data_IF_303374522174
#
_entry.id   IF_303374522174
#
_cell.length_a   1.000
_cell.length_b   1.000
_cell.length_c   1.000
_cell.angle_alpha   90.00
_cell.angle_beta   90.00
_cell.angle_gamma   90.00
#
_symmetry.space_group_name_H-M   'P 1'
#
loop_
_entity.id
_entity.type
_entity.pdbx_description
1 polymer ?
#
# COMPACT_ATOMS: atom_id res chain seq x y z
N UNK A 1 -6.18 16.31 4.67
CA UNK A 1 -5.70 17.45 5.44
C UNK A 1 -3.98 17.64 5.21
N UNK A 2 -3.65 18.45 4.33
CA UNK A 2 -2.25 18.46 3.41
C UNK A 2 -1.41 19.60 5.05
N UNK A 3 -1.97 20.55 5.73
CA UNK A 3 -1.29 21.34 6.73
C UNK A 3 -1.16 20.00 7.83
N UNK A 4 -2.14 19.64 7.95
CA UNK A 4 -1.73 18.38 9.06
C UNK A 4 -0.72 17.58 9.10
N UNK A 5 -1.07 16.94 7.88
CA UNK A 5 0.11 15.42 7.19
C UNK A 5 1.25 16.57 7.32
N UNK A 6 2.06 17.80 6.83
CA UNK A 6 3.02 18.36 6.71
C UNK A 6 3.10 18.25 8.00
N UNK A 7 2.68 18.89 9.09
CA UNK A 7 3.13 19.42 10.53
C UNK A 7 3.28 18.63 11.11
N UNK A 8 2.23 16.97 11.25
CA UNK A 8 2.40 15.67 11.69
C UNK A 8 3.97 15.06 11.39
N UNK A 9 4.51 15.34 10.23
CA UNK A 9 5.58 14.55 9.46
C UNK A 9 7.01 15.29 9.84
N UNK A 10 7.03 16.31 10.73
CA UNK A 10 8.42 17.57 11.10
C UNK A 10 8.51 16.32 12.65
N UNK A 11 9.81 16.00 12.56
CA UNK A 11 10.26 15.60 13.74
C UNK A 11 10.77 16.83 15.05
N UNK A 12 11.17 17.75 14.17
CA UNK A 12 11.07 18.77 15.16
C UNK A 12 10.76 20.20 14.41
N UNK A 13 10.59 21.45 15.56
CA UNK A 13 10.06 22.54 15.14
C UNK A 13 10.25 23.56 16.09
N UNK A 14 11.40 24.57 15.00
CA UNK A 14 11.98 25.70 15.95
C UNK A 14 10.86 26.76 15.77
N UNK A 15 10.24 27.05 16.93
CA UNK A 15 8.78 27.92 17.21
C UNK A 15 10.14 29.63 18.05
N UNK A 16 10.29 30.12 16.50
CA UNK A 16 10.85 31.41 16.90
C UNK A 16 10.45 32.34 18.26
N UNK A 17 11.59 33.40 18.69
CA UNK A 17 11.38 33.73 19.59
C UNK A 17 10.25 35.15 19.07
N UNK A 18 9.23 35.57 20.23
CA UNK A 18 8.07 36.71 20.18
C UNK A 18 8.78 37.24 21.23
N UNK A 19 7.95 38.85 21.45
CA UNK A 19 7.54 39.41 22.26
C UNK A 19 7.71 39.43 23.97
N UNK A 20 6.97 37.72 23.94
CA UNK A 20 6.52 37.14 25.24
C UNK A 20 7.10 35.98 25.98
N UNK A 21 8.55 35.19 24.52
CA UNK A 21 8.85 33.98 24.88
C UNK A 21 10.29 34.27 24.27
N UNK A 22 10.99 33.45 24.29
CA UNK A 22 12.29 33.13 23.55
C UNK A 22 12.19 31.96 22.67
N UNK A 23 12.90 31.89 22.08
CA UNK A 23 13.14 30.50 21.00
C UNK A 23 13.01 29.58 21.62
N UNK A 24 12.04 28.38 20.99
CA UNK A 24 12.60 26.82 21.71
C UNK A 24 11.98 26.13 20.57
N UNK A 25 12.59 24.64 20.85
CA UNK A 25 12.68 23.67 20.41
C UNK A 25 11.48 22.47 20.67
N UNK A 26 10.27 22.38 19.55
CA UNK A 26 9.55 21.46 19.70
C UNK A 26 9.75 20.12 19.45
N UNK A 27 9.45 19.36 19.75
CA UNK A 27 10.25 17.79 19.17
C UNK A 27 8.53 16.81 19.26
N UNK A 28 8.54 15.86 18.39
CA UNK A 28 7.72 15.46 17.92
C UNK A 28 7.85 13.69 18.70
N UNK A 29 6.59 13.40 19.14
CA UNK A 29 6.63 12.43 20.45
C UNK A 29 6.82 11.54 19.63
N UNK A 30 6.15 11.04 18.10
CA UNK A 30 6.31 10.00 17.76
C UNK A 30 7.56 9.94 17.36
N UNK A 31 8.36 8.60 18.12
CA UNK A 31 9.65 8.38 17.66
C UNK A 31 10.34 7.59 16.31
N UNK A 32 9.22 7.44 15.85
CA UNK A 32 9.71 6.52 14.65
C UNK A 32 9.94 7.06 13.45
N UNK A 33 9.48 8.59 13.35
CA UNK A 33 10.00 9.66 12.17
C UNK A 33 11.55 10.49 12.99
N UNK A 34 12.19 10.27 13.56
CA UNK A 34 13.52 10.86 14.82
C UNK A 34 14.16 9.68 14.90
N UNK A 35 15.43 10.26 14.32
CA UNK A 35 17.11 10.22 14.34
C UNK A 35 17.84 10.69 15.70
N UNK A 36 16.58 11.93 16.11
CA UNK A 36 17.67 12.91 16.71
C UNK A 36 17.48 12.56 17.94
N UNK A 37 16.01 11.89 18.85
CA UNK A 37 15.51 11.46 19.82
C UNK A 37 15.93 10.05 20.55
N UNK A 38 15.68 9.47 19.50
CA UNK A 38 15.84 7.96 20.07
C UNK A 38 15.26 6.98 18.72
N UNK A 39 17.00 6.92 18.49
CA UNK A 39 17.10 5.85 16.92
C UNK A 39 16.60 5.26 17.00
N UNK A 40 16.56 4.16 18.22
CA UNK A 40 16.70 3.05 18.05
C UNK A 40 14.75 2.90 17.28
N UNK A 41 13.99 3.86 17.49
CA UNK A 41 12.88 3.23 16.66
C UNK A 41 12.40 3.68 15.64
N UNK A 42 13.65 4.84 15.14
CA UNK A 42 13.44 5.32 13.26
C UNK A 42 13.04 4.39 12.70
N UNK A 43 11.99 4.59 11.62
CA UNK A 43 11.69 3.50 10.61
C UNK A 43 11.72 4.71 9.46
N UNK A 44 12.26 4.49 8.75
CA UNK A 44 12.68 5.18 7.38
C UNK A 44 11.22 5.39 6.62
N UNK A 45 10.77 4.02 6.72
CA UNK A 45 8.84 4.40 6.04
C UNK A 45 8.03 5.12 6.14
N UNK A 46 7.92 5.44 7.84
CA UNK A 46 7.19 6.39 8.53
C UNK A 46 7.34 7.66 8.20
N UNK A 47 6.06 8.33 7.67
CA UNK A 47 6.20 9.85 7.40
C UNK A 47 5.07 10.57 8.49
N UNK A 48 4.61 9.90 9.59
CA UNK A 48 3.76 10.60 10.43
C UNK A 48 3.29 9.53 11.46
N UNK A 49 2.50 9.95 12.75
CA UNK A 49 1.30 11.18 12.80
C UNK A 49 1.66 11.50 14.59
N UNK A 50 0.63 10.64 15.20
CA UNK A 50 1.08 11.30 16.18
C UNK A 50 1.49 10.26 17.48
N UNK A 51 2.08 10.38 18.44
CA UNK A 51 2.11 9.52 19.57
C UNK A 51 1.98 10.47 21.03
N UNK A 52 1.42 9.36 22.22
CA UNK A 52 1.02 10.13 23.33
C UNK A 52 0.92 8.78 24.38
N UNK A 53 1.10 9.48 25.56
CA UNK A 53 0.83 8.28 26.56
C UNK A 53 -0.45 9.50 28.18
N UNK A 54 -0.83 8.32 28.74
CA UNK A 54 -1.31 8.73 29.60
C UNK A 54 -1.46 7.32 31.14
N UNK A 55 -1.56 7.62 32.18
CA UNK A 55 -1.46 6.57 33.18
C UNK A 55 -2.51 5.45 32.43
N UNK A 56 -3.84 5.79 32.49
CA UNK A 56 -4.79 4.86 31.60
C UNK A 56 -5.07 4.92 30.71
N UNK A 57 -4.44 5.13 29.65
CA UNK A 57 -4.52 4.98 28.15
C UNK A 57 -3.33 4.15 27.38
N UNK A 58 -2.31 4.07 28.43
CA UNK A 58 -0.96 3.55 28.06
C UNK A 58 -0.03 4.03 27.33
N UNK A 59 0.54 3.82 26.33
CA UNK A 59 1.72 4.07 25.01
C UNK A 59 0.86 3.84 23.84
N UNK A 60 0.33 5.07 23.03
CA UNK A 60 -0.17 5.23 21.93
C UNK A 60 0.54 5.51 20.85
N UNK A 61 0.16 5.19 19.60
CA UNK A 61 1.00 5.81 18.59
C UNK A 61 -0.10 5.38 17.44
N UNK A 62 -0.20 6.17 16.47
CA UNK A 62 -0.91 6.52 15.42
C UNK A 62 0.26 6.85 13.82
N UNK A 63 1.01 6.11 13.41
CA UNK A 63 1.60 6.30 12.36
C UNK A 63 1.42 5.79 11.01
N UNK A 64 1.93 6.81 10.18
CA UNK A 64 1.51 6.39 9.10
C UNK A 64 2.75 6.13 8.12
N UNK A 65 2.63 5.48 6.96
CA UNK A 65 3.49 5.02 6.60
C UNK A 65 3.99 4.72 4.87
N UNK A 66 4.85 4.59 4.23
CA UNK A 66 4.73 4.59 2.41
C UNK A 66 6.04 3.85 1.91
N UNK A 67 5.80 3.22 1.53
CA UNK A 67 7.08 2.19 0.89
C UNK A 67 6.72 1.56 -0.90
N UNK A 68 6.98 2.06 -1.27
CA UNK A 68 6.93 2.03 -2.72
C UNK A 68 5.41 2.02 -3.34
N UNK A 69 4.40 1.54 -3.87
CA UNK A 69 3.01 1.58 -4.08
C UNK A 69 2.33 1.45 -3.31
N UNK A 70 2.86 1.15 -1.86
CA UNK A 70 1.81 0.98 -0.81
C UNK A 70 1.69 1.97 0.37
N UNK A 71 0.78 1.98 0.85
CA UNK A 71 0.59 2.92 2.20
C UNK A 71 -0.19 2.48 3.27
N UNK A 72 -0.12 2.28 4.28
CA UNK A 72 -0.68 1.63 5.78
C UNK A 72 -0.46 3.00 6.90
N UNK A 73 -1.80 3.12 7.47
CA UNK A 73 -2.34 3.85 8.81
C UNK A 73 -1.91 2.56 10.05
N UNK A 74 -0.82 2.54 10.60
CA UNK A 74 -1.07 1.78 11.55
C UNK A 74 -1.44 2.31 13.15
N UNK A 75 -1.84 1.65 14.44
CA UNK A 75 -2.66 2.33 15.36
C UNK A 75 -2.19 1.06 16.40
N UNK A 76 -1.55 1.56 17.22
CA UNK A 76 -1.27 0.55 18.79
C UNK A 76 -1.90 1.97 19.49
N UNK A 77 -2.73 0.41 20.60
CA UNK A 77 -3.14 1.57 21.48
C UNK A 77 -2.81 0.63 22.96
N UNK A 78 -2.69 1.51 23.98
CA UNK A 78 -2.86 0.59 25.45
C UNK A 78 -1.47 -0.18 25.82
N UNK A 79 -0.42 0.11 24.74
CA UNK A 79 0.92 -0.83 24.79
C UNK A 79 1.28 0.04 26.50
N UNK A 80 2.52 -1.17 26.80
CA UNK A 80 3.41 -0.63 27.97
C UNK A 80 4.70 0.03 27.73
N UNK A 81 5.16 0.44 28.60
CA UNK A 81 6.67 0.86 28.39
C UNK A 81 7.09 0.36 29.77
N UNK A 82 8.40 -1.12 29.23
CA UNK A 82 9.47 -1.15 30.30
C UNK A 82 10.49 -0.12 30.50
N UNK A 83 11.80 -1.06 31.21
CA UNK A 83 12.58 0.53 31.59
C UNK A 83 13.79 0.40 30.30
N UNK A 84 13.60 -0.72 29.57
CA UNK A 84 14.36 -0.56 28.38
C UNK A 84 13.46 -0.02 27.07
N UNK A 85 12.29 -0.24 26.57
CA UNK A 85 11.77 -0.11 25.37
C UNK A 85 10.16 0.53 25.57
N UNK A 86 9.97 1.12 24.69
CA UNK A 86 8.48 1.53 24.27
C UNK A 86 8.15 0.98 23.09
N UNK A 87 6.91 0.35 23.73
CA UNK A 87 6.33 -1.13 23.00
C UNK A 87 5.66 -0.88 21.84
N UNK A 88 4.70 0.46 22.17
CA UNK A 88 4.22 1.00 21.22
C UNK A 88 4.66 1.05 19.69
N UNK A 89 6.18 1.75 19.97
CA UNK A 89 6.70 1.88 18.71
C UNK A 89 7.93 0.75 17.72
N UNK A 90 8.09 -0.27 18.53
CA UNK A 90 8.28 -1.84 18.32
C UNK A 90 7.64 -2.35 17.68
N UNK A 91 6.23 -2.55 18.71
CA UNK A 91 5.28 -3.19 17.57
C UNK A 91 4.45 -2.40 16.26
N UNK A 92 4.62 -1.15 16.22
CA UNK A 92 3.96 -0.30 15.37
C UNK A 92 4.92 -0.77 14.20
N UNK A 93 6.45 -0.31 14.18
CA UNK A 93 7.26 -0.58 12.99
C UNK A 93 7.55 -2.60 13.10
N UNK A 94 7.21 -3.35 13.48
CA UNK A 94 7.16 -4.57 13.37
C UNK A 94 5.81 -4.91 12.57
N UNK A 95 4.58 -4.53 12.99
CA UNK A 95 3.33 -4.47 11.86
C UNK A 95 3.15 -4.47 10.85
N UNK A 96 4.21 -2.84 10.48
CA UNK A 96 4.41 -2.25 9.12
C UNK A 96 5.09 -3.13 8.57
N UNK A 97 6.38 -3.69 8.60
CA UNK A 97 7.48 -4.40 8.11
C UNK A 97 6.85 -5.84 7.70
N UNK A 98 5.86 -6.36 8.69
CA UNK A 98 4.50 -7.36 8.19
C UNK A 98 4.29 -7.53 7.10
N UNK A 99 3.31 -5.99 7.27
CA UNK A 99 2.30 -5.65 6.26
C UNK A 99 3.35 -5.54 5.01
N UNK A 100 4.16 -4.86 4.99
CA UNK A 100 4.79 -4.50 3.52
C UNK A 100 5.38 -6.09 3.10
N UNK A 101 6.03 -6.82 3.90
CA UNK A 101 6.56 -8.00 3.29
C UNK A 101 5.35 -9.25 2.98
N UNK A 102 3.92 -9.17 4.15
CA UNK A 102 3.23 -10.12 3.33
C UNK A 102 2.25 -9.55 2.66
N UNK A 103 2.72 -7.95 1.95
CA UNK A 103 1.03 -7.92 0.88
C UNK A 103 1.57 -6.86 0.06
N UNK A 104 1.30 -7.30 -0.82
CA UNK A 104 1.60 -6.77 -2.30
C UNK A 104 1.01 -6.58 -3.35
N UNK A 105 1.10 -5.71 -4.70
CA UNK A 105 0.04 -5.85 -5.82
C UNK A 105 0.81 -7.06 -6.80
N UNK A 106 0.05 -7.84 -6.45
CA UNK A 106 0.00 -8.82 -7.52
C UNK A 106 -0.46 -9.00 -8.96
N UNK A 107 0.11 -9.21 -9.62
CA UNK A 107 -0.46 -9.12 -11.12
C UNK A 107 -0.95 -10.33 -11.68
N UNK A 108 -2.48 -10.38 -11.72
CA UNK A 108 -3.39 -11.72 -11.84
C UNK A 108 -3.70 -11.96 -12.94
N UNK A 109 -3.22 -10.93 -13.92
CA UNK A 109 -4.24 -11.49 -15.24
C UNK A 109 -2.54 -10.31 -16.23
N UNK A 110 -2.03 -10.66 -17.06
CA UNK A 110 -1.17 -9.85 -17.99
C UNK A 110 -1.89 -9.68 -19.49
N UNK A 111 -1.81 -8.14 -19.96
CA UNK A 111 -2.13 -7.72 -21.14
C UNK A 111 -2.02 -8.87 -22.67
N UNK A 112 -1.14 -9.73 -22.56
CA UNK A 112 -0.46 -10.37 -23.34
C UNK A 112 -1.21 -11.73 -23.21
N UNK A 113 -1.29 -11.98 -22.34
CA UNK A 113 -1.79 -13.23 -21.81
C UNK A 113 -3.11 -13.85 -22.91
N UNK A 114 -3.20 -14.39 -23.43
CA UNK A 114 -4.00 -15.30 -24.22
C UNK A 114 -5.23 -15.91 -23.46
N UNK A 115 -6.12 -15.75 -23.86
CA UNK A 115 -7.56 -16.27 -22.97
C UNK A 115 -8.25 -17.41 -23.21
N UNK A 116 -8.51 -17.28 -24.48
CA UNK A 116 -8.85 -18.02 -25.78
C UNK A 116 -8.89 -18.12 -27.27
N UNK A 117 -9.14 -19.17 -27.94
CA UNK A 117 -9.47 -18.77 -29.46
C UNK A 117 -10.68 -19.00 -29.73
N UNK A 118 -10.84 -18.06 -30.45
CA UNK A 118 -12.55 -18.07 -31.16
C UNK A 118 -12.65 -18.15 -32.53
N UNK A 119 -13.49 -18.80 -33.32
CA UNK A 119 -14.00 -19.56 -34.27
C UNK A 119 -14.03 -17.94 -35.21
N UNK A 120 -13.58 -17.49 -36.54
CA UNK A 120 -13.98 -16.31 -37.37
C UNK A 120 -14.89 -17.07 -38.62
N UNK A 121 -15.87 -16.91 -38.13
CA UNK A 121 -16.96 -17.27 -39.57
C UNK A 121 -16.84 -16.38 -40.47
N UNK A 122 -17.03 -16.97 -41.94
CA UNK A 122 -16.94 -16.38 -43.22
C UNK A 122 -15.61 -15.61 -43.38
N UNK A 123 -14.63 -16.48 -43.03
CA UNK A 123 -13.09 -16.07 -43.18
C UNK A 123 -12.57 -16.57 -44.58
N UNK A 124 -11.95 -15.82 -45.34
CA UNK A 124 -10.95 -16.94 -46.57
C UNK A 124 -9.90 -17.08 -46.50
N UNK A 125 -9.17 -16.77 -44.84
CA UNK A 125 -8.01 -17.31 -44.82
C UNK A 125 -7.84 -17.67 -43.34
N UNK A 126 -7.91 -17.17 -41.83
CA UNK A 126 -8.10 -17.07 -40.92
C UNK A 126 -8.89 -18.00 -40.31
N UNK A 127 -9.20 -18.95 -39.62
CA UNK A 127 -10.19 -19.66 -39.30
C UNK A 127 -10.68 -19.50 -37.33
N UNK A 128 -9.63 -19.02 -36.88
CA UNK A 128 -9.66 -18.21 -35.51
C UNK A 128 -9.46 -17.39 -35.50
N UNK A 129 -9.05 -16.69 -34.20
CA UNK A 129 -8.50 -15.24 -33.62
C UNK A 129 -8.40 -15.54 -32.28
N UNK A 130 -6.84 -14.96 -31.83
CA UNK A 130 -6.46 -15.17 -30.13
C UNK A 130 -7.37 -14.02 -29.62
N UNK A 131 -7.91 -14.44 -28.40
CA UNK A 131 -8.30 -13.42 -27.72
C UNK A 131 -7.35 -12.97 -26.51
N UNK A 132 -7.25 -11.70 -25.96
CA UNK A 132 -6.42 -11.13 -25.16
C UNK A 132 -7.26 -9.78 -24.14
N UNK A 133 -6.68 -9.76 -22.91
CA UNK A 133 -7.15 -9.05 -22.08
C UNK A 133 -7.27 -7.36 -23.03
N UNK A 134 -8.37 -6.69 -22.78
CA UNK A 134 -8.36 -5.28 -23.17
C UNK A 134 -6.85 -4.37 -22.28
N UNK A 135 -6.95 -5.00 -20.79
CA UNK A 135 -6.10 -4.16 -19.33
C UNK A 135 -5.61 -6.06 -18.93
N UNK A 136 -4.43 -5.67 -18.60
CA UNK A 136 -3.89 -6.25 -17.36
C UNK A 136 -4.68 -6.04 -16.15
N UNK A 137 -4.87 -7.21 -14.86
CA UNK A 137 -5.12 -6.84 -13.73
C UNK A 137 -4.37 -7.34 -13.14
N UNK A 138 -3.75 -6.12 -11.80
CA UNK A 138 -3.35 -6.32 -10.61
C UNK A 138 -4.41 -6.20 -9.39
N UNK A 139 -4.42 -7.00 -8.62
CA UNK A 139 -4.83 -7.12 -7.57
C UNK A 139 -3.63 -6.90 -6.26
N UNK A 140 -4.40 -6.31 -5.15
CA UNK A 140 -3.50 -5.98 -3.77
C UNK A 140 -3.98 -7.49 -3.09
N UNK A 141 -2.91 -8.53 -2.81
CA UNK A 141 -3.09 -9.62 -2.38
C UNK A 141 -2.12 -9.91 -0.96
N UNK A 142 -1.93 -11.14 -0.71
CA UNK A 142 -0.84 -11.81 -0.15
C UNK A 142 0.59 -11.88 -0.96
N UNK A 143 1.64 -11.81 -0.53
CA UNK A 143 2.50 -12.11 -1.07
C UNK A 143 2.94 -13.49 -1.89
N UNK A 144 2.49 -14.18 -1.06
CA UNK A 144 2.75 -16.13 -1.18
C UNK A 144 1.53 -16.53 -2.19
N UNK A 145 0.61 -15.90 -2.28
CA UNK A 145 -0.47 -16.39 -2.83
C UNK A 145 -0.16 -17.11 -4.86
N UNK A 146 -0.10 -18.10 -4.79
CA UNK A 146 -0.24 -19.01 -5.83
C UNK A 146 -1.31 -18.63 -7.09
N UNK A 147 -0.89 -17.95 -8.27
CA UNK A 147 -1.96 -16.65 -8.88
C UNK A 147 -2.80 -18.08 -9.69
N UNK A 148 -1.85 -19.16 -9.95
CA UNK A 148 -2.33 -19.92 -10.92
C UNK A 148 -3.48 -21.16 -9.86
N UNK A 149 -3.10 -21.20 -9.23
CA UNK A 149 -3.99 -22.44 -8.18
C UNK A 149 -5.61 -21.82 -7.48
N UNK A 150 -5.09 -20.80 -6.95
CA UNK A 150 -5.71 -19.88 -5.59
C UNK A 150 -6.84 -19.01 -6.77
N UNK A 151 -6.34 -18.31 -7.69
CA UNK A 151 -7.36 -17.30 -8.42
C UNK A 151 -8.08 -18.06 -9.37
N UNK A 152 -9.38 -17.92 -8.98
CA UNK A 152 -10.16 -18.44 -10.46
C UNK A 152 -10.17 -17.12 -11.45
N UNK A 153 -10.15 -17.15 -12.50
CA UNK A 153 -10.90 -16.38 -13.82
C UNK A 153 -11.88 -17.07 -14.59
N UNK A 154 -12.47 -16.07 -14.84
CA UNK A 154 -13.95 -16.57 -15.60
C UNK A 154 -13.99 -15.55 -17.02
N UNK A 155 -14.52 -15.48 -17.66
CA UNK A 155 -14.85 -14.90 -19.07
C UNK A 155 -15.99 -15.25 -19.79
N UNK A 156 -16.57 -14.61 -20.04
CA UNK A 156 -18.03 -14.23 -20.69
C UNK A 156 -17.69 -13.74 -22.33
N UNK A 157 -18.07 -13.73 -23.05
CA UNK A 157 -18.30 -13.80 -24.87
C UNK A 157 -19.40 -13.51 -24.99
N UNK A 158 -19.72 -13.03 -26.29
CA UNK A 158 -20.61 -11.89 -26.85
C UNK A 158 -21.26 -13.10 -27.81
N UNK A 159 -20.56 -13.84 -27.75
CA UNK A 159 -20.82 -15.36 -28.77
C UNK A 159 -19.93 -16.52 -28.93
N UNK A 160 -20.53 -17.68 -29.86
CA UNK A 160 -19.72 -18.89 -29.63
C UNK A 160 -18.75 -18.76 -30.85
N UNK A 161 -18.86 -17.30 -31.87
CA UNK A 161 -17.52 -17.21 -33.22
C UNK A 161 -18.23 -15.65 -33.60
N UNK A 162 -17.13 -15.38 -33.94
CA UNK A 162 -16.91 -13.92 -34.61
C UNK A 162 -17.16 -13.94 -36.11
N UNK A 163 -17.72 -12.96 -36.71
CA UNK A 163 -17.86 -13.26 -38.74
C UNK A 163 -17.12 -12.15 -39.14
N UNK A 164 -16.54 -12.48 -40.19
CA UNK A 164 -15.44 -11.66 -40.61
C UNK A 164 -16.17 -10.31 -41.45
N UNK A 165 -15.61 -9.58 -41.73
CA UNK A 165 -14.11 -8.73 -41.61
C UNK A 165 -13.89 -8.78 -39.70
N UNK A 166 -12.50 -9.39 -39.20
CA UNK A 166 -12.37 -9.17 -37.73
C UNK A 166 -11.13 -8.36 -37.80
N UNK A 167 -11.32 -7.15 -36.75
CA UNK A 167 -9.92 -6.13 -36.54
C UNK A 167 -9.41 -6.27 -35.19
N UNK A 168 -8.51 -6.11 -35.19
CA UNK A 168 -7.12 -5.96 -33.93
C UNK A 168 -7.99 -4.79 -33.44
N UNK A 169 -8.23 -5.24 -31.60
CA UNK A 169 -8.84 -4.76 -30.50
C UNK A 169 -10.60 -4.86 -30.72
N UNK A 170 -10.52 -5.28 -31.83
CA UNK A 170 -12.31 -5.25 -32.07
C UNK A 170 -12.62 -6.23 -30.77
N UNK A 171 -13.62 -5.84 -29.38
CA UNK A 171 -14.30 -6.84 -28.45
C UNK A 171 -14.95 -7.95 -28.77
N UNK A 172 -14.49 -9.02 -28.06
CA UNK A 172 -15.15 -10.53 -28.36
C UNK A 172 -16.25 -10.23 -27.00
N UNK A 173 -16.11 -10.09 -25.85
CA UNK A 173 -16.65 -10.25 -24.80
C UNK A 173 -16.95 -8.91 -23.16
#
# INVERSE_FOLDING_TARGET
YSLFTEMSAKATYIMPKTNLSDERKINNRNYLISTAIEYKYYSPTVTGMIAGNTPNAGYCVVATSTYGNSGYLCIVMGSTKDDEEYRNYTTARDLLNWAYSSYGYINVLSESAIITEIPVNLSAGLDHVTLMPEQGITLFLPTDIDVNTEIQRTWKLDGDALNAPVSVGQKAG
#
